data_IF_527425580823
#
_entry.id   IF_527425580823
#
_cell.length_a   1.000
_cell.length_b   1.000
_cell.length_c   1.000
_cell.angle_alpha   90.00
_cell.angle_beta   90.00
_cell.angle_gamma   90.00
#
_symmetry.space_group_name_H-M   'P 1'
#
loop_
_entity.id
_entity.type
_entity.pdbx_description
1 polymer ?
#
# COMPACT_ATOMS: atom_id res chain seq x y z
N UNK A 1 37.36 -7.09 -2.09
CA UNK A 1 37.00 -6.03 -3.52
C UNK A 1 37.38 -7.45 -4.37
N UNK A 2 35.98 -7.87 -4.64
CA UNK A 2 36.45 -8.77 -5.96
C UNK A 2 35.48 -7.52 -7.16
N UNK A 3 36.40 -7.77 -8.55
CA UNK A 3 35.63 -6.81 -9.30
C UNK A 3 34.45 -8.05 -9.98
N UNK A 4 33.37 -7.26 -10.98
CA UNK A 4 32.66 -8.27 -11.08
C UNK A 4 32.51 -8.01 -13.15
N UNK A 5 33.49 -9.69 -13.54
CA UNK A 5 33.22 -9.47 -15.12
C UNK A 5 31.97 -8.77 -15.66
N UNK A 6 31.89 -8.07 -16.77
CA UNK A 6 30.63 -7.67 -16.89
C UNK A 6 30.33 -8.14 -17.97
N UNK A 7 31.17 -9.46 -18.58
CA UNK A 7 30.82 -10.21 -19.95
C UNK A 7 30.17 -11.93 -19.31
N UNK A 8 30.04 -12.27 -18.31
CA UNK A 8 29.44 -13.73 -17.74
C UNK A 8 28.75 -13.48 -16.17
N UNK A 9 27.45 -13.40 -16.37
CA UNK A 9 27.06 -13.64 -15.16
C UNK A 9 25.14 -13.57 -15.60
N UNK A 10 25.02 -15.22 -15.12
CA UNK A 10 23.83 -15.25 -14.75
C UNK A 10 23.21 -14.26 -13.40
N UNK A 11 22.90 -13.25 -13.09
CA UNK A 11 22.68 -12.54 -11.70
C UNK A 11 22.95 -13.64 -10.37
N UNK A 12 23.93 -13.25 -9.53
CA UNK A 12 24.07 -14.80 -8.35
C UNK A 12 22.82 -13.56 -7.11
N UNK A 13 22.84 -14.72 -5.98
CA UNK A 13 21.46 -14.24 -4.87
C UNK A 13 22.37 -12.88 -4.63
N UNK A 14 23.82 -12.65 -3.96
CA UNK A 14 24.31 -11.39 -3.42
C UNK A 14 23.88 -9.57 -4.16
N UNK A 15 23.46 -10.10 -5.49
CA UNK A 15 22.94 -8.75 -6.43
C UNK A 15 20.83 -8.84 -6.00
N UNK A 16 20.58 -9.85 -5.58
CA UNK A 16 19.24 -9.67 -5.42
C UNK A 16 18.45 -9.14 -5.18
N UNK A 17 18.65 -8.36 -3.93
CA UNK A 17 18.23 -7.30 -2.93
C UNK A 17 18.22 -6.00 -3.83
N UNK A 18 19.17 -6.07 -4.75
CA UNK A 18 19.26 -4.44 -5.43
C UNK A 18 18.45 -4.26 -6.66
N UNK A 19 18.23 -6.06 -6.99
CA UNK A 19 17.57 -6.26 -8.36
C UNK A 19 16.12 -5.33 -7.80
N UNK A 20 15.91 -6.17 -6.50
CA UNK A 20 14.56 -6.28 -5.91
C UNK A 20 13.81 -4.58 -5.63
N UNK A 21 14.68 -3.90 -5.01
CA UNK A 21 14.76 -2.25 -4.65
C UNK A 21 15.15 -1.15 -5.77
N UNK A 22 15.51 -2.03 -7.01
CA UNK A 22 15.24 -1.08 -8.46
C UNK A 22 13.48 -1.52 -8.68
N UNK A 23 13.25 -3.04 -8.90
CA UNK A 23 12.24 -2.88 -9.51
C UNK A 23 10.97 -2.54 -8.82
N UNK A 24 10.91 -2.07 -7.53
CA UNK A 24 10.00 -2.19 -6.51
C UNK A 24 9.53 -0.56 -6.81
N UNK A 25 11.13 0.37 -6.70
CA UNK A 25 11.05 1.77 -7.29
C UNK A 25 10.57 1.93 -8.51
N UNK A 26 10.44 1.46 -9.73
CA UNK A 26 10.10 0.87 -10.74
C UNK A 26 8.26 0.53 -10.53
N UNK A 27 7.73 -0.02 -10.15
CA UNK A 27 6.71 -0.48 -10.12
C UNK A 27 5.77 0.49 -8.59
N UNK A 28 6.54 1.25 -8.28
CA UNK A 28 5.27 2.23 -7.20
C UNK A 28 6.09 3.67 -8.45
N UNK A 29 6.85 3.66 -9.03
CA UNK A 29 7.02 4.62 -9.62
C UNK A 29 7.91 5.78 -9.18
N UNK A 30 8.18 5.50 -7.82
CA UNK A 30 8.94 5.95 -6.97
C UNK A 30 10.44 6.88 -7.41
N UNK A 31 10.43 7.65 -7.32
CA UNK A 31 11.85 8.55 -7.35
C UNK A 31 12.71 8.70 -6.93
N UNK A 32 12.85 8.00 -5.33
CA UNK A 32 13.72 8.37 -4.78
C UNK A 32 13.58 6.69 -3.79
N UNK A 33 14.25 6.04 -3.00
CA UNK A 33 14.13 4.84 -2.15
C UNK A 33 14.97 5.68 -0.76
N UNK A 34 14.72 5.44 0.55
CA UNK A 34 15.36 5.41 1.42
C UNK A 34 16.21 4.25 2.16
N UNK A 35 16.31 3.16 1.64
CA UNK A 35 16.67 2.02 1.96
C UNK A 35 18.43 2.15 1.55
N UNK A 36 18.68 2.01 2.97
CA UNK A 36 20.21 2.77 3.19
C UNK A 36 20.94 1.43 2.54
N UNK A 37 21.14 0.26 1.72
CA UNK A 37 21.34 -1.36 1.35
C UNK A 37 21.67 -2.14 2.04
N UNK A 38 21.14 -1.83 3.58
CA UNK A 38 21.59 -2.64 4.63
C UNK A 38 20.46 -3.68 4.88
N UNK A 39 20.55 -5.24 5.36
CA UNK A 39 19.62 -6.47 5.83
C UNK A 39 20.21 -6.66 6.94
N UNK A 40 19.34 -6.66 7.78
CA UNK A 40 19.36 -7.29 9.22
C UNK A 40 18.40 -8.60 9.47
N UNK A 41 18.78 -9.29 10.29
CA UNK A 41 17.91 -10.20 10.69
C UNK A 41 16.90 -10.39 11.62
N UNK A 42 15.46 -10.71 11.54
CA UNK A 42 14.64 -10.73 12.35
C UNK A 42 15.42 -11.11 14.01
N UNK A 43 14.77 -10.73 14.88
CA UNK A 43 15.02 -11.55 16.13
C UNK A 43 14.77 -12.80 16.25
N UNK A 44 15.32 -13.90 17.07
CA UNK A 44 15.08 -15.68 17.23
C UNK A 44 13.56 -15.67 17.52
N UNK A 45 13.22 -14.71 18.55
CA UNK A 45 11.66 -14.81 18.74
C UNK A 45 10.67 -14.44 17.61
N UNK A 46 10.86 -13.40 16.88
CA UNK A 46 9.81 -13.59 16.08
C UNK A 46 10.45 -14.29 14.43
N UNK A 47 11.38 -14.24 14.02
CA UNK A 47 12.05 -14.94 12.74
C UNK A 47 11.51 -15.88 12.12
N UNK A 48 10.06 -16.71 12.85
CA UNK A 48 9.36 -18.03 12.07
C UNK A 48 7.91 -17.37 12.70
N UNK A 49 7.05 -16.37 12.72
CA UNK A 49 6.25 -15.73 12.83
C UNK A 49 5.88 -14.57 12.10
N UNK A 50 7.18 -13.61 11.67
CA UNK A 50 7.05 -12.40 11.08
C UNK A 50 8.09 -12.43 9.88
N UNK A 51 7.73 -12.50 8.95
CA UNK A 51 8.59 -12.66 7.46
C UNK A 51 9.26 -11.37 7.03
N UNK A 52 8.91 -9.90 7.16
CA UNK A 52 10.14 -8.66 7.24
C UNK A 52 9.38 -7.75 7.69
N UNK A 53 10.49 -6.81 7.69
CA UNK A 53 10.12 -5.51 8.56
C UNK A 53 11.16 -4.41 7.95
N UNK A 54 10.43 -3.15 7.22
CA UNK A 54 11.21 -2.36 7.07
C UNK A 54 11.20 -1.25 8.14
N UNK A 55 12.71 -0.96 8.72
CA UNK A 55 12.92 0.08 10.14
C UNK A 55 12.87 1.26 9.44
N UNK A 56 12.95 2.26 10.22
CA UNK A 56 12.30 3.83 10.01
C UNK A 56 13.76 4.57 9.98
N UNK A 57 14.89 3.69 9.86
CA UNK A 57 16.30 4.16 9.75
C UNK A 57 16.48 3.27 8.18
N UNK A 58 15.61 2.98 7.81
CA UNK A 58 16.38 2.45 6.09
C UNK A 58 16.66 1.38 5.71
N UNK A 59 16.60 0.45 6.68
CA UNK A 59 17.21 -1.16 6.88
C UNK A 59 16.01 -2.30 6.99
N UNK A 60 16.34 -3.49 6.23
CA UNK A 60 15.36 -4.40 6.08
C UNK A 60 15.94 -5.28 7.16
N UNK A 61 14.76 -5.94 8.18
CA UNK A 61 14.75 -7.20 8.96
C UNK A 61 14.36 -7.87 8.30
N UNK A 62 15.04 -9.36 7.66
CA UNK A 62 13.99 -10.44 6.92
C UNK A 62 14.27 -11.38 7.92
N UNK A 63 13.76 -12.31 7.67
CA UNK A 63 13.25 -13.49 8.53
C UNK A 63 14.47 -14.90 7.52
N UNK A 64 15.30 -15.06 7.97
CA UNK A 64 16.17 -16.19 7.89
C UNK A 64 15.81 -17.50 7.23
N UNK A 65 14.87 -18.01 8.05
CA UNK A 65 14.47 -19.12 7.36
C UNK A 65 12.95 -18.81 6.41
N UNK A 66 12.54 -18.01 6.25
CA UNK A 66 10.97 -17.71 5.95
C UNK A 66 10.88 -16.93 4.40
N UNK A 67 12.59 -16.25 4.47
CA UNK A 67 12.63 -15.05 2.95
C UNK A 67 13.94 -15.76 2.35
N UNK A 68 14.95 -15.22 3.28
CA UNK A 68 16.69 -15.28 3.10
C UNK A 68 17.09 -16.84 2.66
N UNK A 69 16.55 -18.00 3.57
CA UNK A 69 16.71 -19.38 2.99
C UNK A 69 16.27 -20.04 1.78
N UNK A 70 14.75 -19.71 1.62
CA UNK A 70 14.61 -20.38 0.55
C UNK A 70 14.96 -19.67 -0.70
N UNK A 71 15.07 -18.44 -1.09
CA UNK A 71 15.82 -17.68 -2.42
C UNK A 71 16.93 -18.13 -2.19
N UNK A 72 17.68 -18.19 -0.89
CA UNK A 72 18.95 -18.73 -1.22
C UNK A 72 19.28 -20.19 -1.88
N UNK A 73 18.48 -20.53 -1.30
CA UNK A 73 18.38 -22.35 -1.61
C UNK A 73 17.71 -22.08 -3.51
N UNK A 74 16.91 -21.43 -3.61
CA UNK A 74 16.60 -21.57 -5.17
C UNK A 74 17.39 -20.77 -5.99
N UNK A 75 18.92 -20.24 -5.90
CA UNK A 75 19.70 -19.84 -6.46
C UNK A 75 20.92 -21.03 -6.52
N UNK A 76 21.09 -21.99 -5.36
CA UNK A 76 21.81 -22.81 -5.56
C UNK A 76 21.35 -24.17 -5.41
N UNK A 77 20.18 -24.49 -5.87
CA UNK A 77 19.55 -25.82 -6.56
C UNK A 77 18.81 -25.56 -7.50
N UNK A 78 18.66 -24.37 -7.92
CA UNK A 78 18.77 -24.27 -9.43
C UNK A 78 17.16 -24.51 -10.12
N UNK A 79 16.96 -24.49 -11.23
CA UNK A 79 14.88 -24.80 -11.82
C UNK A 79 14.74 -26.15 -11.42
N UNK A 80 15.36 -27.37 -11.17
CA UNK A 80 14.81 -28.29 -10.90
C UNK A 80 14.31 -28.50 -9.24
N UNK A 81 14.38 -27.22 -8.65
CA UNK A 81 14.45 -27.70 -7.11
C UNK A 81 12.31 -27.40 -7.13
N UNK A 82 12.58 -26.47 -8.17
CA UNK A 82 10.75 -25.92 -8.43
C UNK A 82 9.63 -27.25 -8.53
N UNK A 83 10.49 -28.17 -9.00
CA UNK A 83 9.32 -29.18 -9.02
C UNK A 83 8.59 -29.74 -7.51
N UNK A 84 9.29 -29.14 -6.64
CA UNK A 84 8.43 -28.80 -4.92
C UNK A 84 7.46 -27.85 -5.60
N UNK A 85 6.70 -28.06 -5.13
CA UNK A 85 5.32 -26.61 -5.47
C UNK A 85 4.99 -26.22 -3.87
N UNK A 86 5.74 -26.83 -3.09
CA UNK A 86 5.56 -26.06 -1.93
C UNK A 86 6.99 -25.45 -2.03
N UNK A 87 8.13 -25.93 -1.95
CA UNK A 87 9.22 -24.64 -2.32
C UNK A 87 9.26 -23.75 -3.36
N UNK A 88 8.31 -24.21 -4.02
CA UNK A 88 8.13 -22.66 -5.07
C UNK A 88 7.15 -21.83 -4.57
N UNK A 89 6.11 -22.01 -3.83
CA UNK A 89 4.94 -21.00 -3.09
C UNK A 89 6.48 -20.60 -1.68
N UNK A 90 6.89 -20.64 -1.31
CA UNK A 90 7.91 -20.19 -0.20
C UNK A 90 8.91 -19.46 -0.74
N UNK A 91 9.37 -19.58 -2.45
CA UNK A 91 10.08 -18.53 -3.11
C UNK A 91 8.96 -17.61 -3.23
N UNK A 92 8.00 -17.80 -4.00
CA UNK A 92 7.25 -16.41 -3.88
C UNK A 92 6.75 -16.05 -3.33
N UNK A 93 6.48 -16.10 -1.96
CA UNK A 93 6.14 -15.66 -0.78
C UNK A 93 7.49 -14.61 -0.40
N UNK A 94 8.54 -15.21 -0.40
CA UNK A 94 10.10 -14.72 -0.28
C UNK A 94 10.13 -13.24 -0.80
N UNK A 95 9.96 -13.28 -2.34
CA UNK A 95 10.04 -12.29 -3.13
C UNK A 95 9.18 -11.58 -3.21
N UNK A 96 7.66 -11.79 -2.07
CA UNK A 96 6.41 -11.06 -2.49
C UNK A 96 7.17 -10.06 -1.15
N UNK A 97 7.26 -11.05 0.39
CA UNK A 97 7.52 -10.22 1.75
C UNK A 97 8.77 -9.45 1.08
N UNK A 98 10.12 -9.35 0.61
CA UNK A 98 11.32 -8.43 0.60
C UNK A 98 10.47 -7.24 -0.52
N UNK A 99 10.05 -7.63 -1.62
CA UNK A 99 9.34 -5.95 -2.14
C UNK A 99 8.46 -5.34 -1.35
N UNK A 100 7.38 -6.01 -0.93
CA UNK A 100 6.27 -5.34 0.32
C UNK A 100 7.33 -4.61 1.38
N UNK A 101 8.35 -5.05 1.78
CA UNK A 101 9.09 -4.53 2.66
C UNK A 101 9.74 -3.25 2.16
N UNK A 102 10.68 -3.76 0.91
CA UNK A 102 11.32 -2.35 0.44
C UNK A 102 10.21 -1.45 -0.12
N UNK A 103 9.20 -1.68 -0.42
CA UNK A 103 7.69 -1.11 -1.16
C UNK A 103 7.65 0.04 0.15
N UNK A 104 7.87 -0.13 1.46
CA UNK A 104 7.66 0.80 2.73
C UNK A 104 8.81 1.69 2.52
N UNK A 105 9.78 1.61 1.70
CA UNK A 105 11.17 2.23 1.44
C UNK A 105 10.63 3.18 0.66
N UNK A 106 10.01 3.15 -0.19
CA UNK A 106 9.69 3.87 -1.46
C UNK A 106 9.49 5.09 -1.13
N UNK A 107 10.05 6.63 -1.92
CA UNK A 107 9.73 7.92 -1.87
C UNK A 107 9.31 9.33 -3.04
N UNK A 108 8.88 9.91 -2.11
CA UNK A 108 9.30 11.00 -3.48
C UNK A 108 10.69 11.40 -3.33
N UNK A 109 11.25 12.25 -4.51
CA UNK A 109 12.62 12.55 -4.28
C UNK A 109 12.52 13.29 -3.52
N UNK A 110 11.65 14.80 -2.64
CA UNK A 110 11.95 15.31 -1.36
C UNK A 110 11.62 14.94 -0.12
N UNK A 111 11.25 13.22 -0.16
CA UNK A 111 10.94 12.94 1.52
C UNK A 111 12.12 12.10 1.68
N UNK A 112 12.80 12.47 3.04
CA UNK A 112 13.94 11.99 3.61
C UNK A 112 13.56 11.09 4.59
N UNK A 113 14.76 10.29 5.32
CA UNK A 113 14.69 9.41 6.50
C UNK A 113 13.95 10.46 8.01
N UNK A 114 14.46 11.32 7.74
CA UNK A 114 13.81 12.15 9.00
C UNK A 114 12.42 12.57 8.85
N UNK A 115 11.87 12.61 7.74
CA UNK A 115 10.33 13.43 7.25
C UNK A 115 9.52 11.39 8.06
N UNK A 116 10.59 9.92 7.48
CA UNK A 116 9.71 8.91 7.57
C UNK A 116 9.91 8.43 9.41
N UNK A 117 10.62 9.07 9.84
CA UNK A 117 10.70 9.23 11.50
C UNK A 117 9.77 9.92 11.93
N UNK A 118 9.23 10.82 11.15
CA UNK A 118 8.23 12.00 11.99
C UNK A 118 7.01 11.44 11.40
N UNK A 119 6.81 11.08 10.40
CA UNK A 119 5.54 9.72 10.22
C UNK A 119 5.32 8.70 10.80
N UNK A 120 6.66 7.72 11.22
CA UNK A 120 6.36 6.55 11.89
C UNK A 120 5.03 6.49 13.10
N UNK A 121 4.96 7.97 13.79
CA UNK A 121 4.36 8.02 14.91
C UNK A 121 3.06 8.05 14.65
N UNK A 122 2.54 7.94 12.81
CA UNK A 122 1.26 7.76 12.67
C UNK A 122 0.08 6.86 12.65
N UNK A 123 0.08 5.84 13.68
CA UNK A 123 -0.41 4.46 13.99
C UNK A 123 -1.87 4.71 13.40
N UNK A 124 -2.59 5.26 12.85
CA UNK A 124 -4.35 5.52 12.45
C UNK A 124 -4.07 5.67 10.70
N UNK A 125 -2.47 5.39 10.04
CA UNK A 125 -2.35 5.46 8.64
C UNK A 125 -1.85 4.39 8.20
N UNK A 126 -1.68 3.29 9.20
CA UNK A 126 -0.70 2.01 9.32
C UNK A 126 -2.18 1.31 7.76
N UNK A 127 -2.93 1.02 8.10
CA UNK A 127 -4.09 0.38 7.22
C UNK A 127 -3.73 0.51 5.70
N UNK A 128 -3.69 2.10 5.73
CA UNK A 128 -3.48 2.21 4.19
C UNK A 128 -2.07 2.22 3.90
N UNK A 129 -1.27 2.28 4.46
CA UNK A 129 0.15 2.01 3.81
C UNK A 129 0.10 0.51 3.58
N UNK A 130 0.14 0.13 4.94
CA UNK A 130 0.00 -1.83 4.47
C UNK A 130 -0.73 -2.46 3.51
N UNK A 131 -2.42 -1.29 3.16
CA UNK A 131 -2.90 -1.91 2.31
C UNK A 131 -3.24 -1.66 0.58
N UNK A 132 -1.82 -0.37 0.82
CA UNK A 132 -1.74 0.21 -1.07
C UNK A 132 -0.17 -0.63 -1.05
N UNK A 133 0.76 -1.08 -0.50
CA UNK A 133 2.13 -1.37 -0.53
C UNK A 133 1.48 -3.22 -1.13
N UNK A 134 0.56 -4.01 0.04
CA UNK A 134 0.27 -5.12 -0.39
C UNK A 134 -0.27 -5.33 -1.44
N UNK A 135 -1.16 -4.30 -1.69
CA UNK A 135 -2.13 -4.71 -3.03
C UNK A 135 -0.97 -4.73 -4.45
N UNK A 136 -0.32 -3.40 -4.43
CA UNK A 136 0.40 -2.91 -5.21
C UNK A 136 1.37 -4.39 -5.11
N UNK A 137 1.76 -4.72 -4.32
CA UNK A 137 2.85 -6.04 -4.40
C UNK A 137 2.62 -7.34 -5.16
N UNK A 138 1.19 -7.41 -4.47
CA UNK A 138 0.41 -8.58 -5.23
C UNK A 138 -0.12 -8.86 -6.84
N UNK A 139 -0.61 -7.86 -6.89
CA UNK A 139 -0.63 -7.38 -8.19
C UNK A 139 0.48 -7.00 -9.59
N UNK A 140 1.87 -6.52 -8.88
CA UNK A 140 2.88 -6.88 -10.03
C UNK A 140 3.77 -7.58 -9.29
N UNK A 141 3.28 -8.89 -8.38
CA UNK A 141 4.50 -9.85 -7.93
C UNK A 141 4.83 -10.79 -9.83
N UNK A 142 3.96 -10.95 -10.59
CA UNK A 142 4.38 -11.69 -11.85
C UNK A 142 5.67 -10.56 -12.38
N UNK A 143 4.96 -9.78 -13.11
CA UNK A 143 6.49 -8.55 -13.47
C UNK A 143 7.71 -8.77 -12.57
N UNK A 144 7.66 -8.65 -11.36
CA UNK A 144 8.78 -8.61 -10.37
C UNK A 144 9.61 -10.05 -10.22
N UNK A 145 9.03 -10.78 -10.03
CA UNK A 145 9.36 -12.49 -10.05
C UNK A 145 10.29 -12.65 -12.05
N UNK A 146 9.82 -12.20 -12.69
CA UNK A 146 10.15 -11.66 -14.56
C UNK A 146 11.39 -10.92 -14.51
N UNK A 147 11.10 -9.90 -13.86
CA UNK A 147 12.77 -8.73 -14.27
C UNK A 147 13.87 -9.02 -12.82
N UNK A 148 13.27 -9.47 -12.42
CA UNK A 148 14.18 -9.53 -10.69
C UNK A 148 15.21 -10.76 -10.86
N UNK A 149 14.50 -12.33 -10.96
CA UNK A 149 15.30 -12.82 -11.26
C UNK A 149 16.07 -13.81 -12.41
N UNK A 150 16.89 -14.69 -12.66
CA UNK A 150 16.90 -14.70 -14.35
C UNK A 150 16.19 -15.85 -14.47
N UNK A 151 15.79 -15.71 -15.78
CA UNK A 151 14.68 -16.44 -16.79
C UNK A 151 14.86 -17.86 -16.34
N UNK A 152 16.01 -18.33 -16.27
CA UNK A 152 16.03 -19.77 -16.10
C UNK A 152 15.23 -20.06 -14.69
N UNK A 153 15.25 -19.32 -13.60
CA UNK A 153 14.20 -19.22 -12.34
C UNK A 153 13.08 -18.66 -12.18
N UNK A 154 13.17 -17.54 -13.04
CA UNK A 154 11.86 -16.69 -13.64
C UNK A 154 10.39 -17.52 -13.95
N UNK A 155 10.79 -18.16 -14.93
CA UNK A 155 10.06 -19.41 -16.33
C UNK A 155 9.36 -20.49 -15.15
N UNK A 156 10.42 -21.19 -14.44
CA UNK A 156 9.73 -22.62 -13.52
C UNK A 156 9.37 -22.08 -12.67
N UNK A 157 9.72 -21.12 -11.93
CA UNK A 157 8.81 -20.26 -10.47
C UNK A 157 7.19 -20.04 -11.03
N UNK A 158 6.80 -19.08 -12.20
CA UNK A 158 5.97 -18.76 -12.56
C UNK A 158 5.19 -19.66 -12.99
N UNK A 159 5.84 -20.75 -13.61
CA UNK A 159 4.84 -22.09 -13.97
C UNK A 159 4.16 -22.71 -12.60
N UNK A 160 5.58 -23.23 -11.88
CA UNK A 160 5.42 -23.99 -10.75
C UNK A 160 3.76 -23.26 -9.98
N UNK A 161 4.09 -22.08 -9.62
CA UNK A 161 2.91 -21.09 -8.75
C UNK A 161 1.93 -21.60 -9.65
N UNK A 162 1.65 -21.24 -11.18
CA UNK A 162 0.45 -21.25 -11.55
C UNK A 162 -0.02 -22.57 -11.72
N UNK A 163 0.64 -23.57 -11.83
CA UNK A 163 0.32 -25.04 -11.68
C UNK A 163 -0.53 -25.48 -10.09
N UNK A 164 0.05 -25.12 -9.14
CA UNK A 164 -0.57 -25.33 -7.68
C UNK A 164 -0.83 -23.78 -6.74
N UNK A 165 -1.93 -23.03 -7.22
CA UNK A 165 -2.24 -21.49 -6.97
C UNK A 165 -2.79 -21.95 -5.69
N UNK A 166 -1.99 -21.69 -4.61
CA UNK A 166 -2.68 -21.13 -3.38
C UNK A 166 -3.34 -20.16 -3.30
N UNK A 167 -4.87 -19.69 -2.73
CA UNK A 167 -5.21 -18.93 -2.62
C UNK A 167 -4.06 -17.85 -2.27
N UNK A 168 -3.98 -16.40 -2.72
CA UNK A 168 -3.04 -15.46 -2.56
C UNK A 168 -4.48 -14.56 -1.20
N UNK A 169 -4.19 -15.05 -0.05
CA UNK A 169 -4.30 -14.75 1.19
C UNK A 169 -3.23 -13.24 1.31
N UNK A 170 -3.90 -11.86 1.28
CA UNK A 170 -3.30 -11.02 2.01
C UNK A 170 -2.76 -10.88 3.21
N UNK A 171 -1.22 -10.28 3.50
CA UNK A 171 -1.51 -10.54 5.30
C UNK A 171 -1.99 -9.37 5.69
N UNK A 172 -2.64 -8.56 5.07
CA UNK A 172 -3.76 -7.75 5.69
C UNK A 172 -5.01 -7.80 5.12
N UNK A 173 -5.85 -8.74 5.28
CA UNK A 173 -6.88 -9.19 4.14
C UNK A 173 -7.76 -8.21 4.00
N UNK A 174 -8.05 -7.65 5.46
CA UNK A 174 -8.87 -6.54 5.70
C UNK A 174 -8.63 -5.01 4.48
N UNK A 175 -7.15 -4.74 5.40
CA UNK A 175 -6.79 -3.67 4.58
C UNK A 175 -6.34 -3.67 2.50
N UNK A 176 -5.96 -4.66 2.65
CA UNK A 176 -5.56 -4.97 1.16
C UNK A 176 -6.70 -4.97 0.66
N UNK A 177 -7.62 -5.99 0.56
CA UNK A 177 -9.27 -5.59 0.22
C UNK A 177 -9.88 -4.36 -0.07
N UNK A 178 -9.80 -3.65 1.19
CA UNK A 178 -10.22 -1.87 0.84
C UNK A 178 -9.17 -1.47 0.05
N UNK A 179 -8.22 -0.97 0.05
CA UNK A 179 -7.27 -0.50 -1.08
C UNK A 179 -7.93 -1.01 -2.17
N UNK A 180 -7.75 -2.48 -2.85
CA UNK A 180 -8.11 -2.89 -3.97
C UNK A 180 -9.45 -2.88 -5.15
N UNK A 181 -10.63 -2.45 -4.05
CA UNK A 181 -11.91 -2.24 -4.26
C UNK A 181 -11.72 -0.65 -4.20
N UNK A 182 -11.22 0.04 -3.29
CA UNK A 182 -11.30 1.56 -3.67
C UNK A 182 -10.61 1.66 -4.59
N UNK A 183 -9.40 1.09 -5.48
CA UNK A 183 -8.99 1.48 -6.35
C UNK A 183 -10.21 1.19 -7.42
N UNK A 184 -10.31 -0.21 -7.33
CA UNK A 184 -11.10 -0.10 -8.58
C UNK A 184 -12.46 0.66 -8.74
N UNK A 185 -13.31 1.01 -8.10
CA UNK A 185 -14.54 2.08 -7.71
C UNK A 185 -13.99 2.98 -8.35
N UNK A 186 -12.68 3.65 -7.93
CA UNK A 186 -12.35 5.32 -8.73
C UNK A 186 -11.84 4.24 -10.29
N UNK A 187 -11.48 3.34 -10.66
CA UNK A 187 -10.99 3.14 -11.59
C UNK A 187 -12.39 2.86 -13.17
N UNK A 188 -13.53 2.39 -12.07
CA UNK A 188 -14.94 2.51 -12.61
C UNK A 188 -15.74 3.95 -12.99
N UNK A 189 -15.34 4.80 -12.01
CA UNK A 189 -15.69 5.94 -11.82
C UNK A 189 -15.34 6.87 -13.11
N UNK A 190 -13.91 6.82 -12.69
CA UNK A 190 -13.06 8.21 -13.50
C UNK A 190 -12.51 7.67 -15.09
N UNK A 191 -13.32 8.59 -16.06
CA UNK A 191 -12.61 7.84 -17.67
C UNK A 191 -10.95 8.07 -17.78
N UNK A 192 -10.29 7.13 -18.00
CA UNK A 192 -8.94 7.15 -18.51
C UNK A 192 -7.81 6.62 -16.89
N UNK A 193 -8.79 6.86 -16.06
CA UNK A 193 -8.17 6.35 -14.94
C UNK A 193 -8.05 4.72 -14.35
N UNK A 194 -6.90 4.25 -13.77
CA UNK A 194 -6.62 2.24 -14.51
C UNK A 194 -6.46 2.58 -12.64
N UNK A 195 -7.22 1.34 -12.05
CA UNK A 195 -6.77 0.84 -10.62
C UNK A 195 -5.49 0.96 -10.34
N UNK A 196 -4.64 0.53 -11.21
CA UNK A 196 -2.78 0.34 -10.78
C UNK A 196 -2.31 1.75 -10.97
N UNK A 197 -3.02 2.94 -11.54
CA UNK A 197 -2.85 4.14 -11.14
C UNK A 197 -3.27 4.80 -9.78
N UNK A 198 -4.11 4.19 -9.34
CA UNK A 198 -4.62 4.18 -7.79
C UNK A 198 -3.71 3.91 -6.72
N UNK A 199 -3.72 2.42 -6.99
CA UNK A 199 -2.60 1.66 -6.13
C UNK A 199 -1.05 2.55 -6.19
N UNK A 200 -0.52 2.92 -7.50
CA UNK A 200 0.66 3.59 -7.67
C UNK A 200 0.85 4.64 -6.55
N UNK A 201 -0.45 5.74 -6.93
CA UNK A 201 -0.13 6.31 -6.30
C UNK A 201 -0.11 7.14 -4.45
N UNK A 202 -0.94 5.53 -3.92
CA UNK A 202 -1.12 5.34 -2.94
C UNK A 202 -0.13 4.38 -1.73
N UNK A 203 0.78 3.71 -2.88
CA UNK A 203 2.24 2.93 -2.25
C UNK A 203 3.28 4.02 -2.21
N UNK A 204 3.19 4.72 -2.90
CA UNK A 204 4.44 5.54 -3.51
C UNK A 204 4.48 6.77 -1.88
N UNK A 205 3.40 7.35 -1.69
CA UNK A 205 3.01 8.38 -0.55
C UNK A 205 3.47 7.75 0.69
N UNK A 206 3.76 8.69 1.52
CA UNK A 206 4.32 8.54 2.96
C UNK A 206 2.79 8.87 3.76
N UNK A 207 2.50 8.20 4.59
CA UNK A 207 1.19 8.39 5.64
C UNK A 207 0.67 9.63 5.47
N UNK A 208 1.40 10.52 5.83
CA UNK A 208 1.16 12.42 5.71
C UNK A 208 0.61 12.75 4.04
N UNK A 209 1.30 12.11 3.25
CA UNK A 209 1.29 12.79 1.98
C UNK A 209 -0.16 11.94 1.32
N UNK A 210 -0.33 10.58 1.50
CA UNK A 210 -1.54 9.98 0.76
C UNK A 210 -2.10 10.52 0.36
N UNK A 211 -3.05 10.59 1.29
CA UNK A 211 -4.46 11.35 1.09
C UNK A 211 -4.86 12.64 -0.40
N UNK A 212 -3.50 13.73 0.25
CA UNK A 212 -3.55 14.60 -0.64
C UNK A 212 -3.19 14.37 -2.19
N UNK A 213 -2.19 12.81 -2.36
CA UNK A 213 -1.79 12.51 -3.39
C UNK A 213 -3.02 11.98 -4.09
N UNK A 214 -3.66 11.29 -3.29
CA UNK A 214 -4.99 10.29 -4.10
C UNK A 214 -6.46 11.27 -4.60
N UNK A 215 -5.91 12.50 -3.73
CA UNK A 215 -7.41 13.56 -3.83
C UNK A 215 -6.93 14.33 -5.34
N UNK A 216 -5.43 14.93 -5.03
CA UNK A 216 -5.01 15.36 -6.43
C UNK A 216 -4.78 14.56 -7.96
N UNK A 217 -5.35 12.85 -7.36
CA UNK A 217 -4.98 12.02 -8.81
C UNK A 217 -6.35 12.22 -9.08
N UNK A 218 -7.85 12.07 -8.20
CA UNK A 218 -9.35 12.09 -8.56
C UNK A 218 -9.05 13.56 -8.89
N UNK A 219 -9.05 14.41 -8.54
CA UNK A 219 -9.50 15.89 -9.56
C UNK A 219 -8.93 15.62 -10.64
N UNK A 220 -7.26 15.28 -10.82
CA UNK A 220 -6.72 15.54 -12.22
C UNK A 220 -7.91 15.06 -13.41
N UNK A 221 -8.74 14.25 -12.90
CA UNK A 221 -9.65 13.11 -13.95
C UNK A 221 -11.64 13.77 -13.92
N UNK A 222 -10.92 15.37 -13.48
CA UNK A 222 -12.77 15.89 -13.30
C UNK A 222 -12.24 17.28 -14.11
N UNK A 223 -13.65 18.04 -14.30
CA UNK A 223 -13.88 19.32 -14.46
C UNK A 223 -13.87 20.41 -13.79
N UNK A 224 -13.71 20.02 -12.42
CA UNK A 224 -13.23 20.71 -11.25
C UNK A 224 -12.14 22.01 -11.18
N UNK A 225 -11.23 21.30 -11.53
CA UNK A 225 -9.96 22.53 -12.17
C UNK A 225 -10.62 23.77 -13.38
N UNK A 226 -11.33 23.30 -14.15
CA UNK A 226 -12.15 24.42 -14.91
C UNK A 226 -12.99 25.06 -14.88
N UNK A 227 -14.09 23.99 -14.05
CA UNK A 227 -14.94 25.14 -13.47
C UNK A 227 -14.94 26.01 -12.25
N UNK A 228 -14.10 25.88 -11.30
CA UNK A 228 -13.49 26.56 -10.20
C UNK A 228 -12.92 27.83 -10.68
N UNK A 229 -12.30 27.83 -12.01
CA UNK A 229 -10.89 28.67 -12.03
C UNK A 229 -10.27 29.49 -11.51
N UNK A 230 -10.42 29.29 -9.83
CA UNK A 230 -9.34 29.80 -9.12
C UNK A 230 -8.62 28.68 -8.39
N UNK A 231 -6.79 28.45 -8.77
CA UNK A 231 -6.37 27.68 -8.12
C UNK A 231 -6.71 27.62 -6.64
N UNK A 232 -7.08 28.22 -5.89
CA UNK A 232 -6.57 28.22 -4.20
C UNK A 232 -8.16 27.26 -4.00
N UNK A 233 -9.31 27.73 -4.50
CA UNK A 233 -10.44 26.80 -4.78
C UNK A 233 -10.26 25.27 -4.72
N UNK A 234 -9.89 25.29 -5.96
CA UNK A 234 -9.17 24.10 -6.47
C UNK A 234 -8.12 23.28 -5.37
N UNK A 235 -7.32 23.89 -4.47
CA UNK A 235 -6.74 23.45 -3.83
C UNK A 235 -7.28 23.24 -2.21
N UNK A 236 -8.00 24.12 -1.76
CA UNK A 236 -8.86 24.06 -0.74
C UNK A 236 -9.88 22.59 -0.94
N UNK A 237 -10.75 22.56 -2.33
CA UNK A 237 -10.89 21.35 -2.59
C UNK A 237 -10.62 19.69 -2.38
N UNK A 238 -9.09 19.92 -2.83
CA UNK A 238 -8.39 18.78 -2.80
C UNK A 238 -8.15 18.66 -1.44
N UNK A 239 -7.94 19.62 -0.70
CA UNK A 239 -7.41 18.84 1.25
C UNK A 239 -8.80 18.45 1.96
N UNK A 240 -10.45 19.23 1.42
CA UNK A 240 -11.55 18.61 1.70
C UNK A 240 -11.43 17.27 1.62
N UNK A 241 -10.95 16.90 0.56
CA UNK A 241 -11.55 15.63 -0.69
C UNK A 241 -10.27 14.76 0.24
N UNK A 242 -9.19 15.09 0.57
CA UNK A 242 -8.04 14.05 1.24
C UNK A 242 -8.60 14.33 2.67
N UNK A 243 -8.99 15.03 3.42
CA UNK A 243 -9.47 14.66 4.54
C UNK A 243 -10.42 13.70 4.78
N UNK A 244 -11.30 13.74 4.00
CA UNK A 244 -12.49 12.57 3.75
C UNK A 244 -12.03 11.03 3.58
N UNK A 245 -10.94 10.98 2.77
CA UNK A 245 -10.19 9.74 2.21
C UNK A 245 -9.58 9.09 3.35
N UNK A 246 -8.27 10.34 3.94
CA UNK A 246 -7.80 9.34 5.19
C UNK A 246 -8.97 9.35 6.30
N UNK A 247 -9.68 9.84 6.48
CA UNK A 247 -10.45 9.56 7.79
C UNK A 247 -11.05 8.22 7.63
N UNK A 248 -11.55 7.54 6.27
CA UNK A 248 -12.07 6.54 5.77
C UNK A 248 -10.92 5.72 5.73
N UNK A 249 -9.69 5.66 4.87
CA UNK A 249 -8.64 4.76 5.82
C UNK A 249 -8.13 4.79 7.05
N UNK A 250 -8.15 5.78 8.04
CA UNK A 250 -8.00 5.90 9.13
C UNK A 250 -8.73 4.54 10.09
N UNK A 251 -10.29 4.50 9.36
CA UNK A 251 -10.96 3.70 10.07
C UNK A 251 -11.42 2.60 9.96
N UNK A 252 -10.06 2.00 9.29
CA UNK A 252 -9.85 0.48 8.65
C UNK A 252 -8.80 -0.44 10.08
N UNK A 253 -8.38 0.58 10.65
CA UNK A 253 -7.65 -0.29 12.20
C UNK A 253 -8.81 -0.80 12.84
N UNK A 254 -10.29 -0.47 12.71
CA UNK A 254 -10.97 -1.17 13.79
C UNK A 254 -11.83 -2.83 12.98
N UNK A 255 -11.02 -2.72 11.37
CA UNK A 255 -12.06 -3.16 10.75
C UNK A 255 -11.44 -4.70 11.06
N UNK A 256 -12.49 -6.23 10.93
CA UNK A 256 -12.06 -7.28 11.47
C UNK A 256 -11.53 -7.69 9.79
N UNK A 257 -10.60 -8.73 10.16
CA UNK A 257 -9.66 -9.01 9.17
C UNK A 257 -10.55 -10.24 7.89
N UNK A 258 -12.09 -9.97 8.02
CA UNK A 258 -12.88 -10.67 7.23
C UNK A 258 -13.01 -9.96 5.58
N UNK A 259 -12.77 -10.82 4.67
CA UNK A 259 -12.57 -10.40 3.42
C UNK A 259 -14.01 -8.88 3.16
N UNK A 260 -15.38 -9.94 3.34
CA UNK A 260 -16.77 -8.51 3.11
C UNK A 260 -16.30 -7.67 3.84
N UNK A 261 -15.80 -6.92 5.27
CA UNK A 261 -15.98 -6.05 5.54
C UNK A 261 -14.66 -5.55 4.97
N UNK A 262 -13.60 -6.02 4.17
CA UNK A 262 -12.74 -5.34 3.81
C UNK A 262 -13.74 -4.34 2.22
N UNK A 263 -14.17 -5.35 1.52
CA UNK A 263 -14.99 -4.84 0.59
C UNK A 263 -15.75 -3.68 0.74
N UNK A 264 -16.73 -3.70 1.90
CA UNK A 264 -17.33 -2.80 2.00
C UNK A 264 -17.14 -1.46 2.48
N UNK A 265 -16.28 -1.58 3.05
CA UNK A 265 -15.06 -0.34 3.72
C UNK A 265 -14.19 0.14 2.51
N UNK A 266 -13.84 0.11 1.44
CA UNK A 266 -13.48 0.55 0.16
C UNK A 266 -14.64 0.85 -0.72
N UNK A 267 -15.77 0.50 -1.23
CA UNK A 267 -17.03 0.43 -1.31
C UNK A 267 -16.79 2.05 -0.76
N UNK A 268 -17.47 1.97 0.99
CA UNK A 268 -17.63 2.93 1.30
C UNK A 268 -16.98 4.23 1.17
N UNK A 269 -15.34 4.07 1.00
CA UNK A 269 -14.58 5.35 1.07
C UNK A 269 -14.32 5.93 -0.28
N UNK A 270 -14.62 4.94 -1.43
CA UNK A 270 -14.78 5.53 -2.63
C UNK A 270 -15.70 6.17 -2.99
N UNK A 271 -16.75 5.51 -2.55
CA UNK A 271 -18.38 6.43 -3.06
C UNK A 271 -18.38 7.94 -2.51
N UNK A 272 -17.98 8.07 -1.18
CA UNK A 272 -17.95 8.82 -0.16
C UNK A 272 -16.94 9.71 -0.97
N UNK A 273 -15.63 9.38 -1.89
CA UNK A 273 -14.95 10.57 -2.10
C UNK A 273 -15.40 10.80 -3.81
N UNK A 274 -16.37 10.03 -4.36
CA UNK A 274 -17.16 10.17 -5.88
C UNK A 274 -18.01 11.30 -5.69
N UNK A 275 -19.01 10.58 -4.53
CA UNK A 275 -20.10 11.64 -4.29
C UNK A 275 -19.65 12.94 -3.85
N UNK A 276 -18.90 12.94 -3.42
CA UNK A 276 -17.85 14.43 -3.16
C UNK A 276 -17.49 14.87 -4.36
N UNK A 277 -16.72 14.52 -5.60
CA UNK A 277 -16.50 15.14 -6.44
C UNK A 277 -17.72 15.61 -7.21
N UNK A 278 -18.85 14.67 -7.55
CA UNK A 278 -19.98 14.76 -8.45
C UNK A 278 -21.09 16.08 -8.27
N UNK A 279 -21.01 15.61 -6.72
CA UNK A 279 -22.10 16.71 -5.89
C UNK A 279 -21.45 18.41 -6.31
N UNK A 280 -19.74 18.59 -6.29
CA UNK A 280 -19.15 19.89 -6.08
C UNK A 280 -19.41 20.16 -7.73
N UNK A 281 -19.17 18.98 -8.91
CA UNK A 281 -18.83 19.54 -10.20
C UNK A 281 -20.25 19.87 -10.71
N UNK A 282 -21.50 19.08 -10.42
CA UNK A 282 -22.56 19.67 -10.59
C UNK A 282 -23.08 21.15 -10.00
N UNK A 283 -22.43 21.13 -8.98
CA UNK A 283 -22.80 22.77 -8.30
C UNK A 283 -22.31 24.05 -9.09
N UNK A 284 -20.66 23.51 -9.21
CA UNK A 284 -20.17 24.78 -9.95
C UNK A 284 -20.30 24.72 -11.41
N UNK A 285 -20.61 23.83 -12.16
CA UNK A 285 -21.60 23.60 -13.67
C UNK A 285 -22.59 24.36 -13.67
N UNK A 286 -23.25 24.57 -12.75
CA UNK A 286 -25.18 24.71 -13.03
C UNK A 286 -24.84 26.31 -12.44
N UNK A 287 -23.76 27.05 -11.76
CA UNK A 287 -23.27 28.48 -10.85
C UNK A 287 -22.16 28.93 -12.53
N UNK A 288 -22.05 28.03 -13.47
CA UNK A 288 -21.42 28.44 -14.73
C UNK A 288 -22.52 28.68 -15.46
N UNK A 289 -23.51 27.89 -15.42
CA UNK A 289 -24.60 28.41 -16.46
C UNK A 289 -25.28 29.39 -16.20
N UNK A 290 -25.55 30.14 -14.74
CA UNK A 290 -26.28 31.34 -14.31
C UNK A 290 -25.95 32.52 -14.33
N UNK A 291 -24.30 32.58 -15.53
CA UNK A 291 -23.97 33.52 -16.01
C UNK A 291 -22.77 34.43 -14.72
N UNK A 292 -22.09 33.57 -13.96
CA UNK A 292 -21.01 33.96 -13.28
C UNK A 292 -21.35 34.94 -12.17
N UNK A 293 -22.52 35.05 -11.20
CA UNK A 293 -22.38 35.84 -10.46
C UNK A 293 -21.21 34.89 -9.23
N UNK A 294 -20.34 36.63 -9.35
CA UNK A 294 -19.65 35.33 -7.96
C UNK A 294 -19.61 35.69 -6.47
N UNK A 295 -20.39 34.87 -6.57
CA UNK A 295 -20.95 35.14 -5.18
C UNK A 295 -19.24 34.75 -4.41
N UNK A 296 -19.31 36.06 -3.62
CA UNK A 296 -18.11 36.53 -3.02
C UNK A 296 -18.06 35.62 -1.55
N UNK A 297 -18.56 35.53 -1.09
CA UNK A 297 -19.32 34.83 0.58
C UNK A 297 -19.50 33.21 0.35
N UNK A 298 -18.71 32.58 0.66
CA UNK A 298 -18.71 31.14 1.83
C UNK A 298 -19.56 30.34 1.48
N UNK A 299 -20.38 29.94 0.96
CA UNK A 299 -21.30 29.24 0.72
C UNK A 299 -20.52 28.26 -0.29
N UNK A 300 -19.93 26.62 0.62
CA UNK A 300 -19.63 25.77 0.32
C UNK A 300 -20.75 24.97 0.04
N UNK A 301 -21.19 23.86 -0.96
CA UNK A 301 -21.81 23.33 -0.64
C UNK A 301 -22.23 22.42 0.62
N UNK A 302 -23.40 22.50 0.87
CA UNK A 302 -23.73 21.76 2.35
C UNK A 302 -23.33 20.73 2.22
N UNK A 303 -22.46 20.03 2.99
CA UNK A 303 -22.24 18.60 2.93
C UNK A 303 -23.27 17.66 3.41
N UNK A 304 -23.66 16.86 2.53
CA UNK A 304 -25.27 16.03 2.65
C UNK A 304 -25.07 15.30 4.31
N UNK A 305 -25.15 16.42 5.18
CA UNK A 305 -25.59 15.38 6.55
C UNK A 305 -26.80 14.80 6.09
N UNK A 306 -27.34 13.75 5.69
CA UNK A 306 -28.58 12.92 5.58
C UNK A 306 -27.88 11.27 6.80
N UNK A 307 -28.61 12.14 8.04
CA UNK A 307 -28.52 10.56 8.86
C UNK A 307 -29.36 9.60 8.40
N UNK A 308 -28.65 8.19 8.59
CA UNK A 308 -29.80 7.22 8.82
C UNK A 308 -30.11 7.29 10.30
N UNK A 309 -31.39 7.58 11.02
CA UNK A 309 -32.05 7.25 11.93
C UNK A 309 -31.09 6.01 12.29
N UNK A 310 -30.63 5.59 13.67
CA UNK A 310 -30.22 3.96 14.26
C UNK A 310 -31.75 3.65 14.37
N UNK A 311 -32.11 2.28 13.92
CA UNK A 311 -32.85 1.38 14.55
C UNK A 311 -32.39 0.76 16.21
N UNK A 312 -33.24 0.80 17.45
CA UNK A 312 -32.97 0.59 18.61
C UNK A 312 -32.77 -1.18 18.58
N UNK A 313 -31.55 -1.45 19.64
CA UNK A 313 -31.22 -2.87 19.91
C UNK A 313 -32.51 -3.29 20.29
N UNK A 314 -32.26 -4.67 20.11
CA UNK A 314 -32.46 -6.36 21.04
C UNK A 314 -32.28 -7.64 20.09
N UNK A 315 -31.13 -8.33 20.17
CA UNK A 315 -30.86 -9.12 21.65
C UNK A 315 -29.48 -9.93 21.71
N UNK A 316 -29.00 -9.45 23.02
CA UNK A 316 -27.40 -10.05 23.27
C UNK A 316 -27.58 -11.37 23.13
N UNK A 317 -26.07 -12.51 22.26
CA UNK A 317 -25.57 -13.31 23.26
C UNK A 317 -24.12 -13.45 22.45
N UNK A 318 -23.03 -13.85 23.23
CA UNK A 318 -21.82 -14.38 23.62
C UNK A 318 -20.87 -13.62 22.97
N UNK A 319 -19.55 -13.14 24.08
CA UNK A 319 -18.35 -13.48 24.19
C UNK A 319 -17.66 -14.42 23.84
N UNK A 320 -16.61 -14.21 22.88
CA UNK A 320 -14.98 -14.88 23.58
C UNK A 320 -14.48 -13.98 23.16
N UNK A 321 -13.29 -13.68 23.90
CA UNK A 321 -11.77 -13.37 24.10
C UNK A 321 -11.19 -12.79 23.01
N UNK A 322 -10.39 -11.26 23.09
CA UNK A 322 -9.22 -10.62 22.24
C UNK A 322 -7.86 -11.55 22.43
N UNK A 323 -7.45 -11.51 21.71
CA UNK A 323 -6.52 -11.89 22.02
C UNK A 323 -5.07 -10.66 22.18
N UNK A 324 -4.57 -10.20 23.29
CA UNK A 324 -3.64 -8.99 23.97
C UNK A 324 -2.30 -9.36 22.91
N UNK A 325 -2.31 -8.02 22.22
CA UNK A 325 -1.18 -7.17 22.11
C UNK A 325 -0.39 -6.31 23.01
N UNK A 326 0.39 -6.63 23.34
CA UNK A 326 1.24 -6.40 24.65
C UNK A 326 2.28 -4.79 24.40
N UNK A 327 1.96 -3.88 24.25
CA UNK A 327 2.75 -3.05 24.71
C UNK A 327 3.13 -2.56 25.72
N UNK A 328 4.23 -3.49 26.12
CA UNK A 328 5.35 -2.79 27.08
C UNK A 328 6.47 -2.01 26.97
N UNK A 329 6.24 -0.96 26.73
CA UNK A 329 7.53 0.06 27.04
C UNK A 329 7.80 -0.01 28.86
N UNK A 330 8.49 -0.17 29.19
CA UNK A 330 9.24 0.11 30.57
C UNK A 330 10.82 0.79 30.47
N UNK A 331 10.93 2.15 30.37
CA UNK A 331 12.41 2.36 31.11
C UNK A 331 12.62 2.26 32.45
N UNK A 332 13.77 2.71 32.46
CA UNK A 332 14.57 2.21 33.64
C UNK A 332 14.60 2.94 35.25
N UNK A 333 14.69 1.85 35.88
CA UNK A 333 14.46 2.58 37.20
C UNK A 333 15.44 1.89 38.22
N UNK A 334 16.49 2.45 38.26
CA UNK A 334 17.96 2.12 39.26
C UNK A 334 17.65 1.79 40.77
N UNK A 335 19.12 1.20 41.69
CA UNK A 335 18.87 1.56 43.02
C UNK A 335 18.96 0.32 43.54
N UNK A 336 19.51 -0.33 44.16
CA UNK A 336 20.02 -1.72 45.25
C UNK A 336 20.97 -1.97 44.81
#
# INVERSE_FOLDING_TARGET
>A
MTRFDPASAVPGFDGLWDRLAAEVMRSHQAEATLWNGRIDYMPPEFERSVRGRATEDGRLLLSRPLVVEPLRRLYAEGPAALSDAKFAQECRRAIKTAAHELGHLTAPADWTIADRIRDHDRDEQDPAEEGFIEALTQQEMPGIIDRVLPAELAVPLARAVAAAPEPALPSYPGWTIATGTFAAELSAEFEGLRAIDVLRAGARESASRRADALAGLIVSRTRLPELLRDPDRVAAFRSELAGAIGAGFAGLSDVPTARTAGMQRGERIAAGAIEKVRTSEQFFAQMADFGGLTFDHGIAPASGAVGSRPTPDHERLGDPAKPALGNDKEGPAGRG
#
